data_IF_109622906498
#
_entry.id   IF_109622906498
#
_cell.length_a   1.000
_cell.length_b   1.000
_cell.length_c   1.000
_cell.angle_alpha   90.00
_cell.angle_beta   90.00
_cell.angle_gamma   90.00
#
_symmetry.space_group_name_H-M   'P 1'
#
loop_
_entity.id
_entity.type
_entity.pdbx_description
1 polymer ?
#
# COMPACT_ATOMS: atom_id res chain seq x y z
N UNK A 1 -11.05 -11.05 25.87
CA UNK A 1 -12.32 -10.48 25.66
C UNK A 1 -13.36 -9.93 25.21
N UNK A 2 -14.09 -10.68 24.61
CA UNK A 2 -15.12 -11.18 23.03
C UNK A 2 -16.00 -10.05 22.91
N UNK A 3 -15.62 -9.00 21.80
CA UNK A 3 -16.49 -8.30 21.59
C UNK A 3 -17.10 -8.11 19.90
N UNK A 4 -18.93 -7.69 20.59
CA UNK A 4 -19.66 -8.31 19.73
C UNK A 4 -19.92 -6.76 19.07
N UNK A 5 -20.52 -6.97 17.89
CA UNK A 5 -21.15 -5.53 17.09
C UNK A 5 -22.29 -5.73 17.00
N UNK A 6 -23.03 -6.74 17.21
CA UNK A 6 -24.78 -6.33 17.24
C UNK A 6 -25.24 -7.17 18.44
N UNK A 7 -26.14 -6.17 19.07
CA UNK A 7 -26.90 -7.29 20.15
C UNK A 7 -27.38 -8.17 19.85
N UNK A 8 -27.94 -8.91 19.02
CA UNK A 8 -28.65 -9.36 18.28
C UNK A 8 -27.51 -11.30 18.42
N UNK A 9 -26.37 -10.97 18.36
CA UNK A 9 -25.55 -11.90 17.97
C UNK A 9 -25.18 -11.90 19.30
N UNK A 10 -25.06 -11.11 20.67
CA UNK A 10 -24.73 -11.39 21.70
C UNK A 10 -26.05 -12.10 22.49
N UNK A 11 -27.83 -12.10 22.13
CA UNK A 11 -28.98 -12.26 22.75
C UNK A 11 -29.03 -13.88 22.17
N UNK A 12 -28.44 -14.42 20.96
CA UNK A 12 -28.55 -15.41 20.05
C UNK A 12 -27.57 -16.14 21.41
N UNK A 13 -26.05 -15.58 21.60
CA UNK A 13 -25.38 -16.94 22.36
C UNK A 13 -25.77 -17.25 24.06
N UNK A 14 -26.43 -16.15 24.45
CA UNK A 14 -26.61 -16.09 25.66
C UNK A 14 -27.24 -16.90 25.99
N UNK A 15 -28.81 -16.87 25.08
CA UNK A 15 -29.72 -18.01 24.76
C UNK A 15 -28.99 -19.30 24.78
N UNK A 16 -28.47 -19.35 23.66
CA UNK A 16 -28.25 -21.12 23.19
C UNK A 16 -27.15 -21.81 23.74
N UNK A 17 -25.71 -20.86 24.36
CA UNK A 17 -25.03 -21.17 24.83
C UNK A 17 -24.89 -21.05 26.41
N UNK A 18 -24.92 -20.42 26.90
CA UNK A 18 -25.16 -19.93 27.84
C UNK A 18 -26.78 -20.64 29.02
N UNK A 19 -27.71 -20.86 28.27
CA UNK A 19 -29.07 -21.13 28.40
C UNK A 19 -29.89 -20.12 29.11
N UNK A 20 -29.53 -18.84 28.89
CA UNK A 20 -29.90 -17.74 29.86
C UNK A 20 -31.13 -16.94 29.03
N UNK A 21 -32.20 -17.29 29.48
CA UNK A 21 -33.56 -17.01 29.10
C UNK A 21 -33.96 -15.49 29.27
N UNK A 22 -33.12 -15.25 29.80
CA UNK A 22 -33.72 -13.45 30.06
C UNK A 22 -32.80 -12.94 31.23
N UNK A 23 -31.78 -11.69 30.30
CA UNK A 23 -30.36 -10.92 30.76
C UNK A 23 -30.95 -9.24 30.48
N UNK A 24 -30.44 -8.51 31.83
CA UNK A 24 -30.14 -7.20 31.77
C UNK A 24 -29.13 -6.69 31.62
N UNK A 25 -28.78 -5.57 30.57
CA UNK A 25 -27.48 -4.57 30.43
C UNK A 25 -27.92 -3.51 31.03
N UNK A 26 -26.34 -3.57 32.03
CA UNK A 26 -26.48 -2.16 32.55
C UNK A 26 -25.29 -1.52 31.58
N UNK A 27 -25.83 -0.29 31.41
CA UNK A 27 -25.12 0.52 30.02
C UNK A 27 -24.55 1.90 31.15
N UNK A 28 -25.04 2.17 32.46
CA UNK A 28 -24.83 3.05 33.18
C UNK A 28 -23.09 3.68 33.07
N UNK A 29 -22.01 2.23 33.38
CA UNK A 29 -20.89 2.81 32.94
C UNK A 29 -20.02 2.37 31.30
N UNK A 30 -20.92 2.48 30.61
CA UNK A 30 -20.23 2.15 29.53
C UNK A 30 -20.23 3.13 28.79
N UNK A 31 -19.06 4.01 28.36
CA UNK A 31 -18.28 4.78 27.34
C UNK A 31 -18.26 4.51 26.19
N UNK A 32 -18.95 4.34 24.89
CA UNK A 32 -18.56 4.25 24.15
C UNK A 32 -17.14 4.78 22.90
N UNK A 33 -16.87 5.59 23.67
CA UNK A 33 -15.65 6.36 22.71
C UNK A 33 -14.53 5.78 23.47
N UNK A 34 -14.30 5.03 25.08
CA UNK A 34 -13.38 4.53 25.59
C UNK A 34 -12.85 3.70 24.72
N UNK A 35 -13.40 2.86 23.98
CA UNK A 35 -12.56 1.71 22.96
C UNK A 35 -12.66 2.51 22.02
N UNK A 36 -11.15 3.00 21.81
CA UNK A 36 -10.23 3.16 21.24
C UNK A 36 -9.99 2.55 20.15
N UNK A 37 -10.75 1.82 18.86
CA UNK A 37 -10.05 0.61 18.48
C UNK A 37 -9.02 1.22 17.88
N UNK A 38 -7.65 0.99 17.98
CA UNK A 38 -6.27 1.05 17.41
C UNK A 38 -6.36 -0.23 16.52
N UNK A 39 -7.09 0.04 15.15
CA UNK A 39 -7.05 -1.16 14.17
C UNK A 39 -5.62 -0.94 13.03
N UNK A 40 -4.48 -1.15 13.61
CA UNK A 40 -3.21 -1.38 13.16
C UNK A 40 -3.29 -1.82 11.59
N UNK A 41 -3.88 -2.96 11.40
CA UNK A 41 -3.99 -3.65 10.22
C UNK A 41 -4.69 -3.71 9.13
N UNK A 42 -5.87 -2.70 9.62
CA UNK A 42 -6.63 -2.01 7.86
C UNK A 42 -5.86 -0.29 7.54
N UNK A 43 -5.44 0.18 8.45
CA UNK A 43 -4.52 1.23 7.92
C UNK A 43 -3.34 0.80 7.13
N UNK A 44 -2.48 -0.12 7.58
CA UNK A 44 -1.29 -0.87 6.78
C UNK A 44 -1.47 -1.10 5.84
N UNK A 45 -3.02 -2.13 5.53
CA UNK A 45 -3.01 -2.53 4.68
C UNK A 45 -3.50 -1.47 3.49
N UNK A 46 -4.26 -0.50 3.88
CA UNK A 46 -4.91 0.78 3.00
C UNK A 46 -3.53 1.43 2.71
N UNK A 47 -2.50 1.64 3.50
CA UNK A 47 -1.20 2.65 2.90
C UNK A 47 -0.94 1.61 1.95
N UNK A 48 -0.47 0.23 2.45
CA UNK A 48 -0.04 -0.44 1.08
C UNK A 48 -0.43 -0.47 -0.18
N UNK A 49 -2.08 -0.72 -0.35
CA UNK A 49 -2.78 -0.53 -1.66
C UNK A 49 -2.71 0.83 -2.22
N UNK A 50 -2.81 2.17 -1.30
CA UNK A 50 -2.25 3.18 -1.78
C UNK A 50 -1.10 3.47 -2.08
N UNK A 51 -0.16 2.95 -1.87
CA UNK A 51 1.31 3.36 -1.76
C UNK A 51 1.91 2.42 -3.31
N UNK A 52 1.23 0.97 -3.57
CA UNK A 52 1.14 0.60 -4.43
C UNK A 52 0.57 0.68 -6.18
N UNK A 53 -0.76 1.34 -5.48
CA UNK A 53 -1.68 2.42 -6.52
C UNK A 53 -0.67 3.58 -7.12
N UNK A 54 -0.23 3.83 -6.40
CA UNK A 54 0.40 5.29 -6.80
C UNK A 54 1.85 5.09 -7.74
N UNK A 55 2.91 3.74 -7.41
CA UNK A 55 3.19 3.43 -8.07
C UNK A 55 3.06 2.65 -9.68
N UNK A 56 1.91 1.86 -9.43
CA UNK A 56 1.65 1.10 -10.69
C UNK A 56 1.14 2.75 -11.88
N UNK A 57 0.05 3.62 -11.05
CA UNK A 57 -0.45 4.44 -11.62
C UNK A 57 0.68 5.49 -12.45
N UNK A 58 2.06 5.72 -11.64
CA UNK A 58 3.33 6.38 -12.39
C UNK A 58 3.60 5.53 -12.93
N UNK A 59 3.79 4.31 -12.94
CA UNK A 59 4.56 2.97 -13.89
C UNK A 59 3.89 3.15 -15.57
N UNK A 60 2.62 3.23 -14.98
CA UNK A 60 1.53 2.92 -16.81
C UNK A 60 1.85 4.34 -16.94
N UNK A 61 1.75 5.76 -16.81
CA UNK A 61 1.77 7.00 -16.96
C UNK A 61 3.41 6.86 -17.59
N UNK A 62 4.73 6.45 -17.23
CA UNK A 62 5.37 6.38 -17.79
C UNK A 62 5.89 5.78 -19.09
N UNK A 63 5.15 4.44 -19.34
CA UNK A 63 5.13 3.05 -20.11
C UNK A 63 4.03 3.95 -21.40
N UNK A 64 3.24 4.81 -21.40
CA UNK A 64 2.31 5.11 -21.95
C UNK A 64 2.95 6.74 -22.63
N UNK A 65 3.49 7.46 -22.21
CA UNK A 65 4.34 8.23 -22.59
C UNK A 65 5.73 7.83 -23.78
N UNK A 66 6.58 6.84 -23.47
CA UNK A 66 7.05 6.57 -24.08
C UNK A 66 6.63 5.55 -25.28
N UNK A 67 5.77 5.27 -25.41
CA UNK A 67 4.46 4.65 -26.37
C UNK A 67 4.32 6.03 -27.66
N UNK A 68 3.79 7.25 -26.51
CA UNK A 68 3.14 8.46 -27.23
C UNK A 68 4.77 8.95 -27.95
N UNK A 69 5.47 8.74 -27.32
CA UNK A 69 6.68 9.45 -27.76
C UNK A 69 7.76 8.46 -29.37
N UNK A 70 7.56 7.10 -28.67
CA UNK A 70 7.56 6.25 -30.61
C UNK A 70 6.60 6.64 -31.58
N UNK A 71 5.58 6.46 -31.12
CA UNK A 71 4.19 7.50 -32.04
C UNK A 71 4.94 8.70 -33.21
N UNK A 72 4.80 9.64 -31.94
CA UNK A 72 5.32 11.12 -32.20
C UNK A 72 6.71 11.28 -33.05
N UNK A 73 7.70 10.69 -33.27
CA UNK A 73 8.80 10.17 -33.30
C UNK A 73 9.68 10.96 -32.22
N UNK A 74 9.46 11.49 -31.49
CA UNK A 74 10.06 12.26 -29.95
C UNK A 74 10.97 11.13 -29.48
N UNK A 75 10.88 10.17 -29.13
CA UNK A 75 11.61 9.24 -28.61
C UNK A 75 11.55 7.75 -29.66
N UNK A 76 13.07 8.27 -29.71
CA UNK A 76 13.70 6.99 -31.18
C UNK A 76 14.29 5.53 -29.81
N UNK A 77 13.54 4.31 -30.52
CA UNK A 77 14.67 3.47 -30.67
C UNK A 77 15.90 3.36 -30.54
N UNK A 78 16.33 3.18 -29.96
CA UNK A 78 18.19 2.69 -29.99
C UNK A 78 18.42 1.07 -30.29
N UNK A 79 19.20 0.64 -30.58
CA UNK A 79 19.55 -0.54 -31.21
C UNK A 79 20.84 -0.66 -30.17
N UNK A 80 20.95 -2.13 -29.65
CA UNK A 80 21.83 -2.82 -28.84
C UNK A 80 23.07 -2.14 -28.58
N UNK A 81 23.77 -1.82 -29.83
CA UNK A 81 24.78 -1.89 -30.00
C UNK A 81 24.61 -0.35 -29.59
N UNK A 82 24.48 0.52 -29.90
CA UNK A 82 24.38 1.74 -29.71
C UNK A 82 24.22 1.99 -27.86
N UNK A 83 23.08 1.46 -27.19
CA UNK A 83 22.75 0.88 -25.63
C UNK A 83 24.30 1.23 -25.23
N UNK A 84 24.98 -0.28 -26.11
CA UNK A 84 25.84 -0.61 -25.07
C UNK A 84 27.14 0.29 -25.11
N UNK A 85 27.14 1.25 -25.48
CA UNK A 85 28.49 2.05 -26.22
C UNK A 85 28.16 3.41 -25.21
N UNK A 86 26.56 3.84 -25.20
CA UNK A 86 26.32 4.52 -23.88
C UNK A 86 26.57 4.35 -22.86
N UNK A 87 26.20 3.00 -22.39
CA UNK A 87 26.15 2.19 -20.98
C UNK A 87 27.79 2.30 -21.14
N UNK A 88 28.67 2.07 -21.47
CA UNK A 88 30.01 1.99 -21.11
C UNK A 88 30.42 3.64 -21.09
N UNK A 89 30.35 4.42 -21.69
CA UNK A 89 30.42 6.02 -21.51
C UNK A 89 29.81 6.15 -20.63
N UNK A 90 28.32 5.90 -19.99
CA UNK A 90 28.17 6.25 -18.39
C UNK A 90 29.16 5.57 -17.29
N UNK A 91 29.03 4.35 -17.61
CA UNK A 91 30.02 3.39 -16.21
C UNK A 91 31.43 4.30 -16.31
N UNK A 92 32.01 4.63 -17.43
CA UNK A 92 33.43 5.57 -17.44
C UNK A 92 33.42 6.66 -16.74
N UNK A 93 32.04 7.40 -16.93
CA UNK A 93 32.13 8.88 -16.03
C UNK A 93 31.45 8.67 -14.65
N UNK A 94 30.89 7.47 -14.18
CA UNK A 94 30.49 7.35 -13.44
C UNK A 94 31.81 6.88 -12.04
N UNK A 95 32.56 6.07 -12.44
CA UNK A 95 33.99 5.69 -11.83
C UNK A 95 34.85 6.84 -12.14
N UNK A 96 35.03 7.75 -13.15
CA UNK A 96 35.67 8.90 -12.44
C UNK A 96 34.89 9.88 -12.00
N UNK A 97 33.28 9.96 -11.60
CA UNK A 97 33.40 10.62 -10.08
C UNK A 97 33.54 10.32 -8.71
N UNK A 98 33.65 8.99 -8.99
CA UNK A 98 33.78 7.99 -7.36
C UNK A 98 35.32 8.43 -7.33
N UNK A 99 36.12 7.98 -8.18
CA UNK A 99 37.50 8.22 -7.91
C UNK A 99 37.68 9.70 -7.70
N UNK A 100 37.16 10.59 -7.84
CA UNK A 100 37.49 11.93 -7.61
C UNK A 100 36.49 12.45 -6.56
N UNK A 101 35.24 12.03 -6.19
CA UNK A 101 35.07 11.72 -4.35
C UNK A 101 35.56 11.47 -3.86
N UNK A 102 36.72 10.33 -3.80
CA UNK A 102 37.55 9.44 -3.09
C UNK A 102 38.70 9.92 -2.39
N UNK A 103 39.15 11.67 -2.84
CA UNK A 103 40.52 12.06 -2.52
C UNK A 103 39.99 13.16 -1.39
#
# INVERSE_FOLDING_TARGET
MRIWRNLNTVAAYVRDELGLARFEIDMTEHDPAAIERKRPDTADRQRQLHEAGEHDAWFRGQVQKAMDGIEDGSNRAISEDEWAEKAKLKRADLQRRIGAQGH
#
